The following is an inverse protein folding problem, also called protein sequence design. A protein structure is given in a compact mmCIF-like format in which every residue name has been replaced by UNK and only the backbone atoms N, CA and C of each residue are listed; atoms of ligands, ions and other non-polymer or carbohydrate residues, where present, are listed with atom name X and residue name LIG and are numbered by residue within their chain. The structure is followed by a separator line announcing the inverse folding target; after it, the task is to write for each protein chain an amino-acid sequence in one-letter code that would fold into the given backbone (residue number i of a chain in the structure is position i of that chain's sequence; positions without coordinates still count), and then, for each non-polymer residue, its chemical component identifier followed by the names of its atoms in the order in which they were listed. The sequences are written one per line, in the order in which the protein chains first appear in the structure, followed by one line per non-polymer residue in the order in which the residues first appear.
data_IF_298652194394
#
_entry.id   IF_298652194394
#
_cell.length_a   1.000
_cell.length_b   1.000
_cell.length_c   1.000
_cell.angle_alpha   90.00
_cell.angle_beta   90.00
_cell.angle_gamma   90.00
#
_symmetry.space_group_name_H-M   'P 1'
#
loop_
_entity.id
_entity.type
_entity.pdbx_description
1 polymer ?
#
# COMPACT_ATOMS: atom_id res chain seq x y z
N UNK A 1 -31.69 7.41 -9.11
CA UNK A 1 -30.41 6.91 -8.31
C UNK A 1 -28.84 6.99 -8.29
N UNK A 2 -28.52 7.79 -9.69
CA UNK A 2 -26.94 7.27 -9.86
C UNK A 2 -26.24 8.56 -10.14
N UNK A 3 -26.99 9.94 -9.89
CA UNK A 3 -26.48 11.65 -9.90
C UNK A 3 -25.95 12.02 -8.45
N UNK A 4 -26.66 11.65 -7.71
CA UNK A 4 -26.75 11.74 -5.95
C UNK A 4 -25.26 11.17 -5.22
N UNK A 5 -24.99 9.63 -5.96
CA UNK A 5 -24.01 8.73 -5.57
C UNK A 5 -22.55 9.17 -6.33
N UNK A 6 -22.78 10.15 -7.28
CA UNK A 6 -21.50 10.88 -7.44
C UNK A 6 -20.99 12.09 -7.24
N UNK A 7 -21.84 12.82 -6.99
CA UNK A 7 -21.78 13.63 -6.36
C UNK A 7 -21.06 13.73 -4.86
N UNK A 8 -21.81 12.55 -3.74
CA UNK A 8 -21.22 11.90 -2.79
C UNK A 8 -19.85 11.67 -2.91
N UNK A 9 -19.62 11.07 -3.99
CA UNK A 9 -18.30 10.24 -4.63
C UNK A 9 -17.11 11.66 -4.07
N UNK A 10 -17.62 12.64 -4.86
CA UNK A 10 -16.51 13.93 -5.50
C UNK A 10 -16.41 14.78 -4.41
N UNK A 11 -17.38 14.43 -3.21
CA UNK A 11 -17.14 15.02 -1.81
C UNK A 11 -15.98 14.39 -1.00
N UNK A 12 -15.71 13.32 -1.27
CA UNK A 12 -15.56 12.43 -0.55
C UNK A 12 -13.82 13.13 -1.18
N UNK A 13 -13.90 12.71 -1.73
CA UNK A 13 -12.14 12.54 -2.80
C UNK A 13 -12.18 14.18 -2.54
N UNK A 14 -12.88 14.89 -2.45
CA UNK A 14 -12.60 16.67 -2.16
C UNK A 14 -11.57 16.61 -0.57
N UNK A 15 -12.52 16.51 0.40
CA UNK A 15 -12.65 16.05 1.71
C UNK A 15 -11.13 15.05 2.42
N UNK A 16 -10.82 14.36 1.27
CA UNK A 16 -9.51 14.05 1.11
C UNK A 16 -8.57 14.53 1.11
N UNK A 17 -8.28 14.72 -0.11
CA UNK A 17 -7.43 15.90 -0.53
C UNK A 17 -6.94 17.22 0.12
N UNK A 18 -8.25 17.81 0.90
CA UNK A 18 -8.14 18.59 1.78
C UNK A 18 -6.95 18.45 3.15
N UNK A 19 -7.39 17.06 3.64
CA UNK A 19 -7.49 16.35 4.90
C UNK A 19 -5.46 16.32 4.40
N UNK A 20 -5.05 15.73 3.04
CA UNK A 20 -3.51 15.48 2.36
C UNK A 20 -2.63 16.39 2.71
N UNK A 21 -3.38 17.36 2.48
CA UNK A 21 -2.42 18.87 2.09
C UNK A 21 -2.22 19.25 3.59
N UNK A 22 -3.48 19.32 4.36
CA UNK A 22 -3.15 19.56 5.90
C UNK A 22 -1.84 18.66 6.47
N UNK A 23 -2.32 17.55 6.27
CA UNK A 23 -1.04 16.54 6.99
C UNK A 23 0.23 16.92 6.42
N UNK A 24 0.48 16.55 4.85
CA UNK A 24 1.71 17.37 4.26
C UNK A 24 2.54 18.53 5.05
N UNK A 25 1.55 19.66 5.27
CA UNK A 25 1.62 20.90 5.80
C UNK A 25 2.17 21.07 7.46
N UNK A 26 1.56 20.09 8.27
CA UNK A 26 1.54 19.92 9.64
C UNK A 26 3.05 19.00 10.21
N UNK A 27 3.12 17.67 9.39
CA UNK A 27 3.76 16.77 9.15
C UNK A 27 5.27 16.50 8.18
N UNK A 28 5.55 17.28 7.57
CA UNK A 28 6.08 17.15 6.38
C UNK A 28 7.03 16.13 6.53
N UNK A 29 7.93 16.36 7.20
CA UNK A 29 9.29 14.82 7.28
C UNK A 29 7.91 13.47 7.47
N UNK A 30 7.52 13.58 8.05
CA UNK A 30 6.34 12.14 7.68
C UNK A 30 5.61 12.07 6.59
N UNK A 31 5.31 13.05 5.90
CA UNK A 31 4.73 12.34 4.61
C UNK A 31 5.35 12.31 3.49
N UNK A 32 6.82 13.01 3.71
CA UNK A 32 7.78 12.77 2.70
C UNK A 32 8.20 11.66 2.88
N UNK A 33 8.30 10.92 3.79
CA UNK A 33 9.03 9.45 4.28
C UNK A 33 7.63 8.29 4.12
N UNK A 34 6.26 8.69 4.13
CA UNK A 34 5.25 8.30 3.61
C UNK A 34 5.02 8.17 1.82
N UNK A 35 5.25 9.04 1.38
CA UNK A 35 5.62 8.97 -0.27
C UNK A 35 6.64 8.37 -0.63
N UNK A 36 7.56 8.20 0.14
CA UNK A 36 8.51 7.27 -0.18
C UNK A 36 8.67 5.51 -0.60
N UNK A 37 7.47 5.61 0.90
CA UNK A 37 6.89 3.93 1.33
C UNK A 37 5.78 3.74 0.24
N UNK A 38 5.49 4.29 -0.53
CA UNK A 38 4.56 4.68 -1.90
C UNK A 38 5.35 4.21 -2.50
N UNK A 39 6.16 4.81 -3.08
CA UNK A 39 7.21 4.42 -4.25
C UNK A 39 7.57 3.64 -4.36
N UNK A 40 8.01 2.60 -3.53
CA UNK A 40 8.75 1.10 -2.95
C UNK A 40 7.62 0.36 -3.05
N UNK A 41 6.30 0.43 -2.28
CA UNK A 41 4.99 -0.52 -2.62
C UNK A 41 4.63 -0.34 -4.33
N UNK A 42 4.29 0.60 -4.67
CA UNK A 42 3.89 0.09 -6.35
C UNK A 42 4.85 -0.24 -7.40
N UNK A 43 6.23 -0.84 -6.59
CA UNK A 43 7.04 -1.34 -7.18
C UNK A 43 6.85 -2.83 -7.22
N UNK A 44 6.10 -3.14 -6.37
CA UNK A 44 5.88 -4.76 -5.82
C UNK A 44 4.85 -5.08 -6.54
N UNK A 45 4.66 -6.15 -7.38
CA UNK A 45 4.01 -6.75 -8.37
C UNK A 45 3.18 -8.28 -7.46
N UNK A 46 2.40 -7.07 -6.44
CA UNK A 46 1.30 -8.02 -5.77
C UNK A 46 0.05 -8.67 -6.37
N UNK A 47 0.20 -9.97 -6.67
CA UNK A 47 -0.74 -11.11 -6.63
C UNK A 47 -2.21 -10.08 -6.66
N UNK A 48 -3.62 -10.43 -7.08
CA UNK A 48 -4.96 -10.11 -6.84
C UNK A 48 -5.24 -10.54 -5.62
N UNK A 49 -4.73 -11.79 -5.30
CA UNK A 49 -5.08 -12.67 -4.19
C UNK A 49 -4.12 -12.26 -3.03
N UNK A 50 -3.34 -11.48 -2.58
CA UNK A 50 -2.50 -10.75 -2.04
C UNK A 50 -2.34 -9.44 -1.22
N UNK A 51 -2.39 -9.30 -0.01
CA UNK A 51 -2.29 -8.11 0.79
C UNK A 51 -1.26 -7.63 1.21
N UNK A 52 -0.57 -6.74 1.02
CA UNK A 52 0.37 -6.40 1.94
C UNK A 52 0.21 -4.88 2.83
N UNK A 53 0.34 -5.39 4.04
CA UNK A 53 0.12 -4.46 5.08
C UNK A 53 1.30 -4.07 6.09
N UNK A 54 1.45 -2.96 6.48
CA UNK A 54 2.59 -2.22 7.31
C UNK A 54 1.74 -1.37 8.35
N UNK A 55 3.10 -1.08 9.27
CA UNK A 55 2.34 -0.02 10.48
C UNK A 55 2.43 1.32 9.89
N UNK A 56 1.61 2.01 9.84
CA UNK A 56 1.15 3.10 8.89
C UNK A 56 1.97 5.01 9.51
N UNK A 57 2.30 3.91 11.67
CA UNK A 57 2.85 4.60 12.06
C UNK A 57 4.25 4.61 12.29
N UNK A 58 4.66 3.62 11.61
CA UNK A 58 6.46 3.33 11.33
C UNK A 58 7.10 3.19 12.39
N UNK A 59 6.12 2.74 14.15
CA UNK A 59 6.95 2.45 15.12
C UNK A 59 7.18 0.80 14.90
N UNK A 60 6.60 0.30 14.24
CA UNK A 60 6.89 -1.13 13.90
C UNK A 60 7.62 -1.33 12.42
N UNK A 61 9.04 -1.94 12.66
CA UNK A 61 9.28 -2.40 11.44
C UNK A 61 9.20 -4.17 11.10
N UNK A 62 7.92 -4.10 10.10
CA UNK A 62 7.39 -5.39 9.85
C UNK A 62 6.53 -5.01 8.45
N UNK A 63 6.70 -6.31 8.26
CA UNK A 63 5.73 -6.14 6.50
C UNK A 63 4.43 -7.61 6.71
N UNK A 64 3.56 -7.61 6.88
CA UNK A 64 2.55 -8.69 6.80
C UNK A 64 2.09 -8.50 5.08
N UNK A 65 2.23 -9.79 4.70
CA UNK A 65 1.41 -10.43 3.30
C UNK A 65 0.67 -11.37 3.29
N UNK A 66 -0.84 -10.93 3.18
CA UNK A 66 -1.44 -11.71 3.51
C UNK A 66 -2.11 -12.18 1.90
N UNK A 67 -2.50 -13.66 2.11
CA UNK A 67 -2.96 -14.56 1.46
C UNK A 67 -4.27 -14.68 1.39
N UNK A 68 -5.18 -14.97 -0.02
CA UNK A 68 -6.26 -15.79 0.10
C UNK A 68 -6.22 -16.69 -1.18
N UNK A 69 -6.31 -17.92 -0.69
CA UNK A 69 -6.01 -18.70 -1.87
C UNK A 69 -7.29 -20.02 -1.75
N UNK A 70 -7.83 -19.85 -2.96
CA UNK A 70 -9.20 -20.30 -3.44
C UNK A 70 -8.89 -21.52 -4.00
N UNK A 71 -7.68 -21.69 -5.09
CA UNK A 71 -7.08 -22.92 -5.98
C UNK A 71 -5.65 -23.52 -5.73
N UNK A 72 -5.45 -24.81 -6.36
CA UNK A 72 -3.76 -24.89 -5.69
C UNK A 72 -2.78 -24.16 -6.50
N UNK A 73 -3.78 -23.50 -7.55
CA UNK A 73 -2.58 -22.75 -8.35
C UNK A 73 -2.04 -21.30 -7.47
N UNK A 74 -2.78 -21.04 -6.93
CA UNK A 74 -2.86 -19.80 -5.89
C UNK A 74 -1.35 -20.33 -5.49
N UNK A 75 -1.40 -21.26 -4.72
CA UNK A 75 0.31 -21.82 -3.95
C UNK A 75 1.08 -21.75 -5.30
N UNK A 76 1.28 -21.96 -6.61
CA UNK A 76 1.65 -21.93 -7.49
C UNK A 76 2.68 -20.54 -7.50
N UNK A 77 1.73 -19.81 -7.75
CA UNK A 77 1.52 -18.39 -7.61
C UNK A 77 2.13 -17.30 -6.41
N UNK A 78 1.68 -17.97 -5.24
CA UNK A 78 2.89 -17.52 -4.26
C UNK A 78 4.17 -17.86 -4.02
N UNK A 79 4.73 -18.86 -4.59
CA UNK A 79 5.98 -19.48 -4.54
C UNK A 79 6.24 -18.49 -5.50
N UNK A 80 5.95 -18.47 -7.04
CA UNK A 80 6.36 -17.50 -8.44
C UNK A 80 6.38 -15.76 -7.63
N UNK A 81 5.77 -15.60 -6.50
CA UNK A 81 5.85 -14.46 -6.22
C UNK A 81 7.22 -14.17 -5.44
N UNK A 82 7.42 -14.95 -4.44
CA UNK A 82 8.86 -14.97 -3.97
C UNK A 82 9.91 -15.58 -4.43
N UNK A 83 10.39 -15.08 -5.97
CA UNK A 83 11.72 -15.02 -6.64
C UNK A 83 12.42 -13.43 -6.15
N UNK A 84 13.89 -13.75 -6.41
CA UNK A 84 15.03 -12.79 -6.35
C UNK A 84 14.67 -11.52 -5.97
N UNK A 85 14.25 -11.03 -6.70
CA UNK A 85 13.28 -9.49 -7.53
C UNK A 85 12.73 -8.92 -6.26
N UNK A 86 11.81 -9.70 -6.14
CA UNK A 86 10.38 -9.30 -5.09
C UNK A 86 10.98 -9.85 -3.68
N UNK A 87 11.75 -10.30 -3.50
CA UNK A 87 12.15 -10.47 -2.08
C UNK A 87 13.17 -9.15 -2.14
N UNK A 88 14.20 -8.77 -2.85
CA UNK A 88 14.96 -6.91 -2.77
C UNK A 88 13.79 -6.58 -2.88
N UNK A 89 13.05 -6.27 -3.20
CA UNK A 89 11.77 -5.08 -2.96
C UNK A 89 11.05 -4.81 -1.67
N UNK A 90 10.71 -6.05 -1.57
CA UNK A 90 10.52 -6.27 -0.01
C UNK A 90 11.73 -5.78 1.14
N UNK A 91 12.78 -6.65 0.84
CA UNK A 91 14.18 -5.88 1.86
C UNK A 91 14.10 -3.96 1.65
N UNK A 92 14.18 -3.90 0.62
CA UNK A 92 14.05 -2.02 0.57
C UNK A 92 12.98 -1.34 1.04
N UNK A 93 11.79 -1.95 1.12
CA UNK A 93 10.64 -1.40 1.64
C UNK A 93 10.43 -1.59 3.24
N UNK A 94 11.35 -2.65 3.46
CA UNK A 94 11.48 -2.60 5.08
C UNK A 94 12.26 -2.13 5.30
N UNK A 95 13.99 -1.62 4.28
CA UNK A 95 14.64 -0.82 5.25
C UNK A 95 14.03 0.60 5.12
N UNK A 96 13.09 0.67 4.50
CA UNK A 96 12.12 2.33 3.98
C UNK A 96 11.51 2.61 5.21
N UNK A 97 11.22 1.58 5.93
CA UNK A 97 10.33 1.26 7.04
C UNK A 97 10.68 1.78 8.53
#
# INVERSE_FOLDING_TARGET
NGIVEKADLEEKVRIRRIRDIIMQRRFPKLSAHREQVEKVLKQIPLPENAKLNFDETFEKKEIQINWRLHTPADIERMHAFFNDETVRRLKILLNTL
#
